data_IF_569549880766
#
_entry.id   IF_569549880766
#
_cell.length_a   1.000
_cell.length_b   1.000
_cell.length_c   1.000
_cell.angle_alpha   90.00
_cell.angle_beta   90.00
_cell.angle_gamma   90.00
#
_symmetry.space_group_name_H-M   'P 1'
#
loop_
_entity.id
_entity.type
_entity.pdbx_description
1 polymer ?
#
# COMPACT_ATOMS: atom_id res chain seq x y z
N UNK A 1 3.50 7.68 11.40
CA UNK A 1 3.20 7.49 10.02
C UNK A 1 3.45 6.26 9.12
N UNK A 2 3.25 5.85 8.22
CA UNK A 2 4.13 4.96 7.27
C UNK A 2 5.10 5.99 6.80
N UNK A 3 6.39 5.33 6.64
CA UNK A 3 7.52 6.13 5.86
C UNK A 3 8.06 5.11 5.08
N UNK A 4 8.92 5.32 4.36
CA UNK A 4 9.50 4.48 3.30
C UNK A 4 9.06 3.60 2.29
N UNK A 5 8.18 4.10 1.75
CA UNK A 5 6.87 3.46 0.84
C UNK A 5 7.51 3.49 -0.45
N UNK A 6 8.23 2.13 -0.65
CA UNK A 6 8.87 1.97 -2.01
C UNK A 6 7.94 1.06 -2.97
N UNK A 7 7.83 1.06 -4.11
CA UNK A 7 6.95 0.62 -4.94
C UNK A 7 7.87 -0.40 -5.88
N UNK A 8 8.94 -1.29 -5.54
CA UNK A 8 9.63 -1.53 -7.22
C UNK A 8 9.06 -2.81 -8.18
N UNK A 9 8.69 -2.44 -8.89
CA UNK A 9 7.87 -3.32 -10.37
C UNK A 9 9.05 -4.11 -11.15
N UNK A 10 8.11 -5.57 -10.95
CA UNK A 10 8.88 -6.46 -11.95
C UNK A 10 7.72 -7.73 -12.38
N UNK A 11 8.06 -8.08 -13.32
CA UNK A 11 7.19 -9.26 -13.77
C UNK A 11 5.54 -9.26 -14.04
N UNK A 12 5.28 -8.06 -14.27
CA UNK A 12 3.37 -8.25 -13.98
C UNK A 12 3.21 -7.21 -12.54
N UNK A 13 4.26 -7.34 -11.72
CA UNK A 13 3.88 -7.08 -10.35
C UNK A 13 4.81 -6.05 -9.77
N UNK A 14 4.02 -5.40 -8.33
CA UNK A 14 4.79 -4.68 -7.82
C UNK A 14 4.62 -4.98 -5.76
N UNK A 15 5.90 -4.98 -5.84
CA UNK A 15 6.47 -5.42 -4.32
C UNK A 15 6.62 -4.45 -3.30
N UNK A 16 5.43 -3.93 -2.66
CA UNK A 16 5.53 -2.59 -1.98
C UNK A 16 5.67 -2.86 -0.80
N UNK A 17 6.89 -2.50 0.00
CA UNK A 17 7.55 -2.13 1.19
C UNK A 17 7.70 -0.89 2.09
N UNK A 18 7.23 -0.63 3.11
CA UNK A 18 7.26 0.29 3.71
C UNK A 18 7.69 0.19 5.33
N UNK A 19 7.81 1.09 6.20
CA UNK A 19 8.16 1.06 7.56
C UNK A 19 7.23 1.77 8.44
N UNK A 20 7.08 1.35 9.71
CA UNK A 20 6.54 2.09 10.99
C UNK A 20 7.32 1.79 12.16
N UNK A 21 7.31 2.88 12.93
CA UNK A 21 8.75 3.19 14.17
C UNK A 21 7.24 2.58 15.13
N UNK A 22 5.80 2.39 15.56
CA UNK A 22 5.37 2.61 16.34
C UNK A 22 4.50 1.27 16.40
N UNK A 23 3.64 0.61 17.15
CA UNK A 23 2.93 -0.17 17.33
C UNK A 23 1.57 -0.57 16.48
N UNK A 24 1.44 -1.48 15.52
CA UNK A 24 0.82 -1.32 14.90
C UNK A 24 -0.17 -2.45 14.88
N UNK A 25 -1.75 -2.81 14.62
CA UNK A 25 -2.38 -3.92 14.82
C UNK A 25 -2.17 -4.59 13.41
N UNK A 26 -2.61 -3.60 12.63
CA UNK A 26 -2.41 -4.24 10.63
C UNK A 26 -2.01 -2.85 10.16
N UNK A 27 -2.10 -3.13 8.87
CA UNK A 27 -2.00 -2.37 8.04
C UNK A 27 -2.95 -2.35 6.52
N UNK A 28 -3.31 -1.11 6.23
CA UNK A 28 -4.72 -1.33 5.51
C UNK A 28 -4.33 -0.90 3.75
N UNK A 29 -4.26 -1.22 3.31
CA UNK A 29 -3.96 -0.89 1.81
C UNK A 29 -4.56 -1.14 1.17
N UNK A 30 -4.81 -0.10 -0.52
CA UNK A 30 -5.65 -0.17 -1.70
C UNK A 30 -4.64 0.33 -2.89
N UNK A 31 -4.52 -0.82 -3.58
CA UNK A 31 -4.73 0.02 -5.20
C UNK A 31 -5.63 1.25 -5.63
N UNK A 32 -5.16 2.36 -5.97
CA UNK A 32 -5.50 3.53 -6.32
C UNK A 32 -5.85 3.70 -8.18
N UNK A 33 -6.91 3.13 -8.31
CA UNK A 33 -7.22 3.38 -9.80
C UNK A 33 -8.73 3.54 -10.14
N UNK A 34 -8.66 4.87 -10.79
CA UNK A 34 -9.29 6.13 -11.09
C UNK A 34 -10.86 5.15 -11.43
N UNK A 35 -10.27 4.15 -12.43
CA UNK A 35 -11.05 3.71 -13.33
C UNK A 35 -12.22 2.39 -12.74
N UNK A 36 -11.73 1.77 -10.92
CA UNK A 36 -12.00 0.63 -10.76
C UNK A 36 -12.73 1.48 -9.15
N UNK A 37 -13.63 0.58 -9.30
CA UNK A 37 -13.97 0.52 -7.64
C UNK A 37 -12.95 -0.06 -6.22
N UNK A 38 -12.85 0.74 -5.49
CA UNK A 38 -11.56 1.16 -4.37
C UNK A 38 -11.61 -0.26 -3.39
N UNK A 39 -10.64 -1.38 -3.50
CA UNK A 39 -11.07 -2.11 -1.83
C UNK A 39 -9.58 -2.14 -1.49
N UNK A 40 -9.93 -2.49 -0.47
CA UNK A 40 -9.61 -1.97 0.79
C UNK A 40 -8.93 -3.46 1.60
N UNK A 41 -7.88 -3.86 1.93
CA UNK A 41 -7.62 -5.22 2.36
C UNK A 41 -6.47 -4.95 3.39
N UNK A 42 -6.67 -6.14 4.12
CA UNK A 42 -5.15 -5.89 5.37
C UNK A 42 -4.18 -7.21 5.05
N UNK A 43 -2.95 -6.27 5.94
CA UNK A 43 -1.77 -7.38 6.13
C UNK A 43 -1.54 -7.20 7.59
N UNK A 44 -0.62 -7.54 7.91
CA UNK A 44 -0.07 -7.64 9.56
C UNK A 44 1.28 -7.63 9.04
N UNK A 45 2.05 -7.61 7.97
CA UNK A 45 3.10 -7.09 7.25
C UNK A 45 3.15 -6.43 6.69
N UNK A 46 4.55 -5.08 6.85
CA UNK A 46 4.63 -3.89 5.90
C UNK A 46 5.07 -4.00 4.94
N UNK A 47 4.69 -5.07 3.85
CA UNK A 47 4.91 -5.57 2.46
C UNK A 47 3.80 -6.15 1.89
N UNK A 48 3.62 -6.01 0.68
CA UNK A 48 2.59 -6.60 -0.20
C UNK A 48 2.74 -6.67 -1.76
N UNK A 49 2.31 -7.56 -2.54
CA UNK A 49 2.39 -7.84 -3.59
C UNK A 49 1.26 -7.59 -4.57
N UNK A 50 1.28 -6.40 -5.32
CA UNK A 50 -0.12 -6.60 -5.90
C UNK A 50 0.27 -6.45 -7.59
N UNK A 51 -0.89 -6.89 -8.25
CA UNK A 51 -0.44 -6.33 -9.88
C UNK A 51 0.02 -5.40 -10.34
N UNK A 52 0.80 -5.30 -11.35
CA UNK A 52 0.66 -3.75 -11.70
C UNK A 52 -0.56 -3.37 -13.02
N UNK A 53 -1.05 -2.50 -12.61
CA UNK A 53 -1.83 -1.56 -14.12
C UNK A 53 -0.73 -0.97 -14.88
N UNK A 54 -1.56 -1.09 -15.71
CA UNK A 54 -0.73 -0.35 -16.92
C UNK A 54 -0.48 0.76 -16.82
N UNK A 55 0.98 1.48 -17.17
CA UNK A 55 1.45 2.70 -17.25
C UNK A 55 1.70 3.47 -16.16
N UNK A 56 1.30 2.94 -14.81
CA UNK A 56 1.33 3.85 -13.25
C UNK A 56 0.37 2.75 -12.54
N UNK A 57 1.38 2.62 -11.29
CA UNK A 57 0.64 2.01 -10.44
C UNK A 57 0.84 2.50 -8.86
N UNK A 58 0.15 2.96 -8.09
CA UNK A 58 -0.17 3.68 -7.74
C UNK A 58 -0.80 2.65 -5.84
N UNK A 59 -0.42 2.99 -4.81
CA UNK A 59 -0.81 2.17 -3.55
C UNK A 59 -1.04 3.08 -2.67
N UNK A 60 -1.62 3.11 -1.50
CA UNK A 60 -2.24 3.76 -0.83
C UNK A 60 -1.94 2.78 0.62
N UNK A 61 -2.04 3.26 1.74
CA UNK A 61 -1.49 2.48 2.71
C UNK A 61 -1.92 3.34 3.90
N UNK A 62 -2.76 2.60 5.20
CA UNK A 62 -2.76 3.01 5.74
C UNK A 62 -2.31 1.95 7.44
N UNK A 63 -2.07 2.89 8.49
CA UNK A 63 -1.74 2.01 9.96
C UNK A 63 -3.28 2.01 10.54
N UNK A 64 -3.60 0.44 10.43
CA UNK A 64 -5.01 0.39 11.60
C UNK A 64 -4.05 0.04 13.48
N UNK A 65 -4.71 0.64 13.81
CA UNK A 65 -4.19 0.60 15.60
C UNK A 65 -4.88 -0.76 16.40
N UNK A 66 -4.72 -0.98 17.23
CA UNK A 66 -6.21 -1.81 18.16
C UNK A 66 -7.01 -0.98 18.42
N UNK A 67 -7.50 0.38 18.82
CA UNK A 67 -8.55 0.39 19.32
C UNK A 67 -9.44 0.58 17.87
N UNK A 68 -9.54 0.60 16.86
CA UNK A 68 -9.75 0.64 15.30
C UNK A 68 -9.66 1.64 14.62
N UNK A 69 -8.48 2.81 15.02
CA UNK A 69 -8.87 3.87 14.35
C UNK A 69 -7.64 3.63 13.34
N UNK A 70 -7.15 4.56 12.40
CA UNK A 70 -6.29 4.19 11.73
C UNK A 70 -5.99 6.27 11.27
N UNK A 71 -4.14 5.77 10.55
CA UNK A 71 -3.39 7.02 10.60
C UNK A 71 -4.08 7.36 9.37
N UNK A 72 -3.15 8.55 9.00
CA UNK A 72 -3.62 9.41 7.58
C UNK A 72 -2.66 8.37 6.22
N UNK A 73 -3.40 8.50 5.71
CA UNK A 73 -2.69 7.72 4.50
C UNK A 73 -1.63 7.94 3.82
N UNK A 74 -0.79 7.24 3.31
CA UNK A 74 0.28 7.56 2.76
C UNK A 74 0.47 6.95 1.11
N UNK A 75 0.47 7.82 -0.22
CA UNK A 75 0.44 6.99 -0.72
C UNK A 75 1.53 7.24 -1.90
N UNK A 76 2.45 5.96 -2.76
CA UNK A 76 3.02 6.18 -3.28
C UNK A 76 3.14 5.47 -4.92
N UNK A 77 3.49 6.01 -6.22
CA UNK A 77 3.54 5.65 -7.28
C UNK A 77 4.66 5.21 -7.77
N UNK A 78 4.79 4.20 -8.82
CA UNK A 78 5.63 4.10 -9.82
C UNK A 78 5.21 3.91 -11.38
N UNK A 79 5.86 3.95 -11.92
CA UNK A 79 5.89 3.70 -13.49
C UNK A 79 6.04 2.05 -13.55
N UNK A 80 4.74 1.81 -14.59
CA UNK A 80 4.13 0.31 -15.04
C UNK A 80 4.51 0.10 -16.22
N UNK A 81 4.99 -1.18 -17.02
CA UNK A 81 5.06 -1.75 -18.39
C UNK A 81 3.50 -1.49 -18.81
#
# INVERSE_FOLDING_TARGET
GVKDLTLPAADGRVRATWAYDGEAAGFLYAVVDPGAQKVVQETKEPAVTVPALPGRTCLEVVVRFADGSSSDPVTACTDTP
#
